data_IF_506092756862
#
_entry.id   IF_506092756862
#
_cell.length_a   1.000
_cell.length_b   1.000
_cell.length_c   1.000
_cell.angle_alpha   90.00
_cell.angle_beta   90.00
_cell.angle_gamma   90.00
#
_symmetry.space_group_name_H-M   'P 1'
#
loop_
_entity.id
_entity.type
_entity.pdbx_description
1 polymer ?
#
# COMPACT_ATOMS: atom_id res chain seq x y z
N UNK A 1 -20.92 -3.67 -27.61
CA UNK A 1 -19.96 -5.21 -28.31
C UNK A 1 -18.50 -4.74 -27.66
N UNK A 2 -17.91 -5.21 -26.46
CA UNK A 2 -16.78 -4.57 -26.20
C UNK A 2 -15.82 -4.61 -27.57
N UNK A 3 -14.62 -3.76 -26.91
CA UNK A 3 -13.00 -3.75 -27.88
C UNK A 3 -12.26 -4.14 -27.30
N UNK A 4 -11.75 -4.91 -27.71
CA UNK A 4 -10.47 -5.29 -27.02
C UNK A 4 -9.23 -5.16 -27.72
N UNK A 5 -8.24 -4.98 -27.38
CA UNK A 5 -6.48 -4.57 -27.31
C UNK A 5 -6.00 -5.83 -28.08
N UNK A 6 -5.53 -6.57 -29.18
CA UNK A 6 -4.62 -7.44 -29.39
C UNK A 6 -2.84 -7.02 -29.67
N UNK A 7 -2.32 -7.80 -29.46
CA UNK A 7 -0.62 -7.33 -30.00
C UNK A 7 -0.56 -8.60 -31.04
N UNK A 8 -0.09 -8.78 -32.21
CA UNK A 8 0.60 -9.07 -33.00
C UNK A 8 1.88 -9.23 -32.71
N UNK A 9 3.10 -10.02 -33.00
CA UNK A 9 4.80 -9.62 -33.06
C UNK A 9 4.90 -9.12 -34.53
N UNK A 10 4.27 -9.37 -35.34
CA UNK A 10 4.87 -9.21 -36.86
C UNK A 10 4.32 -7.66 -36.85
N UNK A 11 2.79 -7.79 -37.21
CA UNK A 11 2.40 -6.56 -37.64
C UNK A 11 1.57 -4.78 -36.50
N UNK A 12 2.72 -5.52 -35.19
CA UNK A 12 2.08 -4.57 -34.03
C UNK A 12 0.36 -5.19 -32.98
N UNK A 13 0.40 -3.44 -32.68
CA UNK A 13 -1.38 -3.70 -32.11
C UNK A 13 -2.19 -3.47 -32.67
N UNK A 14 -3.26 -3.26 -32.60
CA UNK A 14 -4.58 -3.43 -33.07
C UNK A 14 -5.74 -3.88 -32.27
N UNK A 15 -6.97 -3.24 -32.77
CA UNK A 15 -8.39 -3.65 -31.66
C UNK A 15 -9.05 -3.80 -32.75
N UNK A 16 -9.93 -4.89 -32.03
CA UNK A 16 -11.28 -5.66 -32.17
C UNK A 16 -12.56 -5.99 -31.40
N UNK A 17 -13.60 -5.32 -32.51
CA UNK A 17 -14.57 -5.43 -31.31
C UNK A 17 -15.63 -7.19 -31.75
N UNK A 18 -15.50 -7.04 -30.34
CA UNK A 18 -15.56 -8.91 -30.30
C UNK A 18 -17.17 -9.06 -28.95
N UNK A 19 -17.53 -10.13 -28.93
CA UNK A 19 -18.47 -10.05 -27.92
C UNK A 19 -17.61 -10.92 -26.63
N UNK A 20 -18.31 -11.11 -25.46
CA UNK A 20 -17.32 -11.23 -24.41
C UNK A 20 -17.54 -12.63 -24.27
N UNK A 21 -18.87 -13.29 -24.74
CA UNK A 21 -18.54 -14.73 -25.15
C UNK A 21 -18.28 -15.53 -26.61
N UNK A 22 -17.42 -14.48 -26.74
CA UNK A 22 -16.80 -15.25 -28.06
C UNK A 22 -15.52 -15.88 -27.47
N UNK A 23 -14.45 -16.94 -28.55
CA UNK A 23 -13.35 -17.31 -28.10
C UNK A 23 -12.70 -16.17 -28.72
N UNK A 24 -11.05 -15.97 -27.68
CA UNK A 24 -10.58 -15.03 -28.01
C UNK A 24 -9.66 -15.21 -29.54
N UNK A 25 -9.29 -14.12 -30.44
CA UNK A 25 -8.26 -14.41 -31.41
C UNK A 25 -6.91 -15.04 -31.20
N UNK A 26 -6.64 -16.36 -31.95
CA UNK A 26 -6.09 -16.83 -32.05
C UNK A 26 -4.26 -16.38 -33.11
N UNK A 27 -5.40 -15.95 -34.25
CA UNK A 27 -4.36 -15.88 -35.25
C UNK A 27 -4.39 -13.92 -35.90
N UNK A 28 -3.55 -13.21 -36.20
CA UNK A 28 -3.38 -11.92 -36.44
C UNK A 28 -4.24 -12.20 -38.12
N UNK A 29 -5.50 -10.90 -37.87
CA UNK A 29 -6.19 -11.43 -39.14
C UNK A 29 -5.80 -11.20 -40.33
N UNK A 30 -4.12 -9.68 -40.37
CA UNK A 30 -3.52 -9.23 -41.09
C UNK A 30 -2.46 -9.95 -41.90
N UNK A 31 -2.06 -11.07 -41.06
CA UNK A 31 -0.93 -11.86 -41.48
C UNK A 31 -0.92 -13.33 -41.16
N UNK A 32 -2.13 -13.47 -40.23
CA UNK A 32 -1.83 -15.25 -39.83
C UNK A 32 -1.20 -15.26 -38.63
N UNK A 33 -0.07 -15.05 -37.76
CA UNK A 33 0.71 -14.67 -36.99
C UNK A 33 0.27 -14.81 -35.60
N UNK A 34 0.81 -15.63 -35.05
CA UNK A 34 -0.04 -15.82 -33.49
C UNK A 34 -0.11 -13.91 -32.75
N UNK A 35 -1.12 -14.65 -31.70
CA UNK A 35 -1.72 -12.57 -31.43
C UNK A 35 -1.79 -13.26 -29.92
N UNK A 36 -1.79 -11.81 -29.47
CA UNK A 36 -2.32 -12.22 -27.56
C UNK A 36 -3.03 -11.40 -27.52
N UNK A 37 -3.57 -11.04 -26.69
CA UNK A 37 -5.02 -10.34 -25.80
C UNK A 37 -4.20 -9.34 -24.98
N UNK A 38 -4.20 -8.20 -25.08
CA UNK A 38 -3.49 -7.27 -24.21
C UNK A 38 -4.89 -6.80 -23.17
N UNK A 39 -4.24 -6.71 -22.04
CA UNK A 39 -4.99 -6.32 -20.70
C UNK A 39 -4.93 -4.47 -21.02
N UNK A 40 -5.66 -3.53 -21.27
CA UNK A 40 -5.87 -2.15 -21.08
C UNK A 40 -4.63 -1.49 -19.83
N UNK A 41 -3.83 -0.44 -19.81
CA UNK A 41 -3.42 -0.19 -19.10
C UNK A 41 -4.00 1.34 -18.23
N UNK A 42 -5.34 0.87 -18.63
CA UNK A 42 -6.29 1.75 -17.92
C UNK A 42 -7.19 1.69 -16.78
N UNK A 43 -6.84 0.30 -16.19
CA UNK A 43 -7.41 0.06 -15.19
C UNK A 43 -7.42 0.58 -13.80
N UNK A 44 -8.22 1.36 -13.54
CA UNK A 44 -8.16 1.96 -12.28
C UNK A 44 -8.37 1.04 -10.57
N UNK A 45 -6.96 0.34 -10.52
CA UNK A 45 -7.25 -0.50 -9.11
C UNK A 45 -7.35 -0.12 -8.20
N UNK A 46 -8.45 -0.35 -7.43
CA UNK A 46 -8.85 0.15 -6.07
C UNK A 46 -9.17 -0.48 -4.85
N UNK A 47 -8.05 -0.83 -4.16
CA UNK A 47 -7.79 -2.15 -2.96
C UNK A 47 -8.67 -1.48 -2.07
N UNK A 48 -10.00 -1.86 -1.81
CA UNK A 48 -10.33 -1.87 -0.62
C UNK A 48 -10.34 -2.31 0.87
N UNK A 49 -9.67 -2.11 1.14
CA UNK A 49 -8.71 -2.89 2.47
C UNK A 49 -7.90 -2.28 3.57
N UNK A 50 -8.61 -1.96 4.59
CA UNK A 50 -8.34 -1.47 6.38
C UNK A 50 -6.70 -1.38 6.34
N UNK A 51 -5.82 -2.21 5.90
CA UNK A 51 -4.89 -2.73 6.02
C UNK A 51 -3.41 -1.93 4.99
N UNK A 52 -4.27 -1.50 3.65
CA UNK A 52 -3.00 -0.99 2.49
C UNK A 52 -2.32 0.40 2.63
N UNK A 53 -3.13 1.30 2.80
CA UNK A 53 -2.83 2.57 3.28
C UNK A 53 -2.65 3.26 4.98
N UNK A 54 -3.12 2.60 5.75
CA UNK A 54 -3.45 2.81 7.13
C UNK A 54 -2.71 2.49 8.05
N UNK A 55 -1.47 1.31 8.06
CA UNK A 55 -1.05 0.60 8.91
C UNK A 55 0.37 1.52 9.01
N UNK A 56 1.24 1.79 7.98
CA UNK A 56 2.66 2.52 8.13
C UNK A 56 2.24 3.85 8.66
N UNK A 57 1.46 4.70 8.19
CA UNK A 57 1.65 6.31 8.30
C UNK A 57 0.63 6.71 10.16
N UNK A 58 -0.06 5.50 10.10
CA UNK A 58 -0.67 5.23 11.54
C UNK A 58 0.23 5.40 13.23
N UNK A 59 0.85 4.31 12.53
CA UNK A 59 1.72 3.57 13.97
C UNK A 59 2.87 4.72 13.95
N UNK A 60 3.37 5.71 13.18
CA UNK A 60 4.27 6.45 13.48
C UNK A 60 3.63 7.94 14.40
N UNK A 61 2.24 7.44 13.97
CA UNK A 61 1.59 9.00 14.43
C UNK A 61 1.24 8.70 15.93
N UNK A 62 0.89 7.27 16.19
CA UNK A 62 -0.05 6.57 17.41
C UNK A 62 1.57 6.41 18.25
N UNK A 63 2.74 6.02 17.45
CA UNK A 63 4.02 5.47 18.68
C UNK A 63 4.58 7.47 19.17
N UNK A 64 4.80 8.55 18.25
CA UNK A 64 4.63 9.95 18.48
C UNK A 64 3.80 10.19 19.63
N UNK A 65 3.01 9.80 19.72
CA UNK A 65 1.49 10.26 20.21
C UNK A 65 1.49 9.86 21.83
N UNK A 66 2.01 8.62 21.64
CA UNK A 66 2.40 7.35 23.06
C UNK A 66 3.79 8.57 23.88
N UNK A 67 4.78 8.57 22.64
CA UNK A 67 6.07 9.48 23.69
C UNK A 67 6.21 10.30 24.01
N UNK A 68 4.86 11.38 23.18
CA UNK A 68 4.62 12.40 23.91
C UNK A 68 3.62 12.86 24.92
N UNK A 69 2.77 11.52 25.17
CA UNK A 69 1.97 11.51 26.52
C UNK A 69 2.87 10.85 28.17
N UNK A 70 3.86 10.01 27.47
CA UNK A 70 4.64 9.90 28.55
C UNK A 70 5.75 11.06 28.70
N UNK A 71 6.10 11.56 28.00
CA UNK A 71 6.97 13.08 28.59
C UNK A 71 6.07 14.31 28.99
N UNK A 72 4.96 14.07 29.01
CA UNK A 72 4.02 14.99 29.91
C UNK A 72 3.91 14.57 30.90
N UNK A 73 3.89 13.22 31.65
CA UNK A 73 3.69 12.54 32.92
C UNK A 73 5.36 12.89 33.38
N UNK A 74 6.63 12.71 32.90
CA UNK A 74 7.73 12.73 33.64
C UNK A 74 7.95 14.57 34.10
N UNK A 75 7.32 15.38 33.16
CA UNK A 75 7.50 16.96 33.18
C UNK A 75 6.35 17.30 34.45
N UNK A 76 5.29 16.59 34.44
CA UNK A 76 4.25 16.74 35.61
C UNK A 76 4.77 16.14 36.95
N UNK A 77 5.42 14.83 36.94
CA UNK A 77 6.01 14.66 38.06
C UNK A 77 7.38 15.26 38.64
N UNK A 78 8.27 16.22 37.60
CA UNK A 78 9.34 16.54 37.74
C UNK A 78 8.39 18.44 38.67
N UNK A 79 7.66 19.03 38.22
CA UNK A 79 6.65 19.96 38.75
C UNK A 79 5.98 19.51 40.18
N UNK A 80 5.54 18.13 40.29
CA UNK A 80 5.11 17.85 41.68
C UNK A 80 6.63 17.34 42.66
N UNK A 81 7.04 17.36 42.33
CA UNK A 81 9.13 17.24 43.68
C UNK A 81 9.03 15.93 43.53
N UNK A 82 8.60 14.90 43.12
CA UNK A 82 8.48 13.58 43.23
C UNK A 82 9.38 12.68 42.38
N UNK A 83 10.90 13.00 42.76
CA UNK A 83 12.03 12.92 42.32
C UNK A 83 12.17 11.19 41.99
N UNK A 84 11.11 10.50 42.89
CA UNK A 84 11.57 9.06 42.85
C UNK A 84 10.50 8.45 42.20
N UNK A 85 9.45 9.24 41.63
CA UNK A 85 8.52 8.74 40.72
C UNK A 85 9.61 8.83 39.16
N UNK A 86 9.89 9.98 38.98
CA UNK A 86 10.84 10.46 37.87
C UNK A 86 12.05 9.68 37.29
N UNK A 87 13.13 8.86 38.56
CA UNK A 87 13.81 8.00 38.24
C UNK A 87 13.48 6.88 38.23
N UNK A 88 12.35 6.41 38.27
CA UNK A 88 11.51 4.97 37.86
C UNK A 88 11.29 4.82 36.69
N UNK A 89 10.43 6.18 36.57
CA UNK A 89 10.18 6.47 35.02
C UNK A 89 11.59 6.65 33.90
N UNK A 90 12.69 6.89 33.94
CA UNK A 90 13.44 6.90 33.24
C UNK A 90 14.49 6.08 33.15
N UNK A 91 14.16 5.58 34.07
CA UNK A 91 14.88 3.70 34.09
C UNK A 91 14.30 2.62 33.43
N UNK A 92 12.93 3.11 33.10
CA UNK A 92 11.83 1.91 32.27
C UNK A 92 12.34 2.48 30.89
N UNK A 93 12.36 4.14 30.71
CA UNK A 93 12.29 4.46 29.00
C UNK A 93 13.74 3.74 29.08
N UNK A 94 14.89 4.05 29.51
CA UNK A 94 15.78 3.24 28.93
C UNK A 94 16.76 1.99 29.04
N UNK A 95 15.08 1.35 29.46
CA UNK A 95 15.24 -0.42 29.16
C UNK A 95 14.62 -0.73 28.01
N UNK A 96 13.41 0.24 27.67
CA UNK A 96 12.33 -0.41 26.58
C UNK A 96 13.34 0.46 24.86
N UNK A 97 14.03 1.29 25.09
CA UNK A 97 15.26 1.28 24.64
C UNK A 97 16.30 0.72 23.53
N UNK A 98 16.72 0.31 24.69
CA UNK A 98 17.36 -1.44 24.35
C UNK A 98 17.31 -1.86 23.79
N UNK A 99 15.76 -2.36 24.36
CA UNK A 99 14.89 -3.64 24.05
C UNK A 99 14.77 -3.63 22.54
N UNK A 100 14.50 -2.47 22.00
CA UNK A 100 13.77 -2.23 20.44
C UNK A 100 14.98 -2.05 19.35
#
# INVERSE_FOLDING_TARGET
MPIYDYRCENCGKFEIKQRITEDPLASCPTCGGKVERLIGKNIGIVFKGSGFYTTDTRMAKDRARQINQERQKDNQALLDGDIKSYVEQAEKTDINIKEA
#
